data_IF_965431961589
#
_entry.id   IF_965431961589
#
_cell.length_a   1.000
_cell.length_b   1.000
_cell.length_c   1.000
_cell.angle_alpha   90.00
_cell.angle_beta   90.00
_cell.angle_gamma   90.00
#
_symmetry.space_group_name_H-M   'P 1'
#
loop_
_entity.id
_entity.type
_entity.pdbx_description
1 polymer ?
#
# COMPACT_ATOMS: atom_id res chain seq x y z
N UNK A 1 -12.60 6.39 -28.35
CA UNK A 1 -13.55 5.64 -27.88
C UNK A 1 -13.76 5.45 -26.50
N UNK A 2 -14.73 5.94 -25.85
CA UNK A 2 -14.45 6.09 -24.44
C UNK A 2 -14.64 4.86 -23.94
N UNK A 3 -13.52 4.69 -23.23
CA UNK A 3 -12.86 3.25 -22.39
C UNK A 3 -14.07 3.43 -22.00
N UNK A 4 -14.90 2.10 -21.56
CA UNK A 4 -15.82 1.59 -20.68
C UNK A 4 -15.21 1.74 -19.16
N UNK A 5 -15.83 2.46 -18.43
CA UNK A 5 -16.06 2.43 -16.63
C UNK A 5 -15.85 0.73 -16.29
N UNK A 6 -14.57 0.19 -16.03
CA UNK A 6 -14.41 -1.16 -15.55
C UNK A 6 -14.88 -1.18 -14.15
N UNK A 7 -15.52 -1.85 -13.80
CA UNK A 7 -16.05 -2.32 -12.49
C UNK A 7 -15.09 -2.45 -11.00
N UNK A 8 -14.87 -1.90 -9.94
CA UNK A 8 -14.24 -2.66 -9.13
C UNK A 8 -14.01 -3.95 -9.34
N UNK A 9 -12.67 -4.99 -8.93
CA UNK A 9 -12.80 -6.48 -9.27
C UNK A 9 -13.29 -6.77 -7.79
N UNK A 10 -13.96 -8.29 -8.03
CA UNK A 10 -14.18 -8.88 -6.29
C UNK A 10 -13.63 -8.91 -5.82
N UNK A 11 -13.42 -9.53 -4.80
CA UNK A 11 -12.86 -9.73 -3.65
C UNK A 11 -11.77 -10.58 -3.85
N UNK A 12 -12.06 -11.56 -5.06
CA UNK A 12 -10.40 -12.31 -5.25
C UNK A 12 -9.88 -11.81 -5.74
N UNK A 13 -10.47 -10.92 -6.89
CA UNK A 13 -9.25 -10.37 -7.78
C UNK A 13 -8.94 -8.93 -7.26
N UNK A 14 -9.64 -8.20 -6.11
CA UNK A 14 -8.46 -7.40 -5.46
C UNK A 14 -7.27 -8.21 -4.75
N UNK A 15 -7.94 -9.27 -3.92
CA UNK A 15 -6.82 -10.14 -3.78
C UNK A 15 -5.87 -10.33 -4.42
N UNK A 16 -5.82 -10.83 -5.45
CA UNK A 16 -4.82 -11.18 -6.93
C UNK A 16 -4.14 -9.75 -7.34
N UNK A 17 -4.68 -8.81 -7.24
CA UNK A 17 -3.75 -7.55 -7.96
C UNK A 17 -2.99 -7.15 -7.09
N UNK A 18 -3.31 -7.50 -5.41
CA UNK A 18 -2.82 -6.66 -4.38
C UNK A 18 -1.58 -7.66 -4.24
N UNK A 19 -1.69 -8.90 -4.37
CA UNK A 19 -0.49 -10.08 -4.70
C UNK A 19 0.74 -9.77 -5.74
N UNK A 20 -0.27 -9.60 -7.10
CA UNK A 20 0.94 -8.98 -8.34
C UNK A 20 1.14 -8.13 -8.17
N UNK A 21 1.34 -7.19 -7.61
CA UNK A 21 1.32 -5.45 -7.24
C UNK A 21 2.51 -5.55 -6.58
N UNK A 22 2.63 -6.58 -5.48
CA UNK A 22 3.48 -6.64 -4.51
C UNK A 22 4.34 -7.25 -5.07
N UNK A 23 4.31 -8.38 -5.33
CA UNK A 23 5.53 -9.09 -6.52
C UNK A 23 6.06 -8.47 -7.69
N UNK A 24 5.12 -6.80 -8.37
CA UNK A 24 6.00 -6.25 -9.14
C UNK A 24 7.07 -5.67 -8.49
N UNK A 25 6.53 -5.04 -7.35
CA UNK A 25 7.10 -4.25 -6.61
C UNK A 25 8.55 -4.41 -6.04
N UNK A 26 8.56 -5.85 -5.39
CA UNK A 26 9.83 -7.06 -5.18
C UNK A 26 10.70 -6.94 -6.34
N UNK A 27 10.32 -6.74 -8.01
CA UNK A 27 11.19 -7.04 -8.93
C UNK A 27 11.90 -5.72 -8.89
N UNK A 28 11.01 -4.33 -8.66
CA UNK A 28 11.57 -3.08 -8.90
C UNK A 28 12.44 -3.02 -8.01
N UNK A 29 12.56 -3.00 -6.66
CA UNK A 29 12.82 -3.01 -5.61
C UNK A 29 14.48 -3.65 -5.97
N UNK A 30 14.48 -5.10 -6.30
CA UNK A 30 15.97 -5.88 -6.90
C UNK A 30 16.64 -4.56 -7.64
N UNK A 31 15.80 -4.56 -8.49
CA UNK A 31 16.56 -3.54 -9.65
C UNK A 31 17.19 -2.29 -9.22
N UNK A 32 16.45 -1.58 -8.35
CA UNK A 32 16.73 -0.39 -7.46
C UNK A 32 17.91 -0.48 -6.92
N UNK A 33 17.84 -1.82 -6.49
CA UNK A 33 19.24 -1.89 -5.29
C UNK A 33 20.62 -2.53 -6.15
N UNK A 34 20.13 -2.77 -7.08
CA UNK A 34 21.50 -3.11 -8.25
C UNK A 34 22.14 -1.93 -8.86
N UNK A 35 21.35 -1.12 -9.00
CA UNK A 35 21.52 0.21 -9.89
C UNK A 35 21.85 0.93 -8.50
N UNK A 36 21.59 1.10 -6.99
CA UNK A 36 22.22 1.97 -6.07
C UNK A 36 23.74 1.47 -5.95
N UNK A 37 24.15 -0.23 -5.62
CA UNK A 37 24.95 -0.60 -5.32
C UNK A 37 25.95 -0.41 -6.79
N UNK A 38 25.57 -0.03 -8.00
CA UNK A 38 26.38 0.97 -9.37
C UNK A 38 26.64 2.07 -9.62
N UNK A 39 26.33 2.28 -8.47
CA UNK A 39 26.50 4.03 -8.09
C UNK A 39 25.04 4.83 -8.93
N UNK A 40 24.29 4.24 -9.82
CA UNK A 40 22.90 4.85 -11.08
C UNK A 40 21.91 5.25 -9.84
N UNK A 41 21.85 6.14 -9.41
CA UNK A 41 21.20 6.76 -7.93
C UNK A 41 20.32 7.27 -8.85
N UNK A 42 20.19 8.11 -9.71
CA UNK A 42 18.45 8.70 -10.20
C UNK A 42 17.84 7.51 -10.33
N UNK A 43 18.49 6.85 -11.50
CA UNK A 43 17.62 5.44 -11.95
C UNK A 43 17.48 4.20 -10.53
N UNK A 44 18.29 4.16 -10.25
CA UNK A 44 17.69 3.70 -8.58
C UNK A 44 16.78 3.92 -8.00
N UNK A 45 16.29 5.78 -7.57
CA UNK A 45 15.15 6.30 -6.87
C UNK A 45 13.82 5.87 -7.74
N UNK A 46 14.51 6.41 -9.14
CA UNK A 46 12.81 5.88 -9.97
C UNK A 46 12.71 4.41 -10.13
N UNK A 47 13.37 3.53 -9.87
CA UNK A 47 12.40 2.17 -9.79
C UNK A 47 12.12 1.51 -8.36
N UNK A 48 12.73 2.19 -7.30
CA UNK A 48 11.99 1.96 -5.88
C UNK A 48 11.09 3.07 -5.67
N UNK A 49 10.59 4.11 -6.46
CA UNK A 49 9.62 4.97 -6.61
C UNK A 49 8.55 4.32 -7.34
N UNK A 50 8.67 3.33 -8.82
CA UNK A 50 8.25 2.21 -9.03
C UNK A 50 7.71 1.19 -8.19
N UNK A 51 8.45 0.61 -7.54
CA UNK A 51 8.06 -0.46 -6.81
C UNK A 51 7.01 0.23 -5.60
N UNK A 52 7.14 1.59 -4.81
CA UNK A 52 6.40 2.18 -3.98
C UNK A 52 5.18 2.53 -4.69
N UNK A 53 4.96 3.06 -5.97
CA UNK A 53 3.59 2.72 -6.70
C UNK A 53 2.80 1.44 -6.75
N UNK A 54 3.41 0.45 -7.18
CA UNK A 54 2.91 -0.78 -6.92
C UNK A 54 2.27 -1.18 -5.46
N UNK A 55 3.38 -1.10 -4.69
CA UNK A 55 3.32 -1.27 -2.93
C UNK A 55 1.13 -0.61 -2.50
N UNK A 56 1.68 0.74 -3.59
CA UNK A 56 0.31 2.25 -2.88
C UNK A 56 -0.97 1.48 -4.05
N UNK A 57 -0.50 0.80 -4.79
CA UNK A 57 -2.07 0.40 -5.51
C UNK A 57 -2.32 -1.20 -4.80
N UNK A 58 -1.38 -1.80 -4.25
CA UNK A 58 -1.95 -2.80 -3.50
C UNK A 58 -2.51 -2.53 -1.68
N UNK A 59 -1.82 -1.54 -1.41
CA UNK A 59 -2.80 -0.73 -0.57
C UNK A 59 -4.09 0.04 -0.19
N UNK A 60 -4.73 0.58 -2.11
CA UNK A 60 -5.67 0.49 -2.49
C UNK A 60 -6.63 -0.30 -2.75
N UNK A 61 -6.10 -1.58 -2.65
CA UNK A 61 -6.98 -2.89 -3.02
C UNK A 61 -7.47 -2.79 -1.48
N UNK A 62 -7.15 -2.81 -0.84
CA UNK A 62 -7.41 -3.18 1.07
C UNK A 62 -8.57 -2.05 1.22
N UNK A 63 -8.66 -1.01 0.25
CA UNK A 63 -9.91 -0.04 0.89
C UNK A 63 -11.55 -0.88 0.66
N UNK A 64 -11.82 -1.18 -0.89
CA UNK A 64 -13.10 -1.77 -0.84
C UNK A 64 -12.63 -3.21 -0.37
N UNK A 65 -11.79 -3.70 -0.30
CA UNK A 65 -12.01 -4.85 0.58
C UNK A 65 -12.78 -5.06 1.96
N UNK A 66 -11.81 -3.90 2.56
CA UNK A 66 -12.67 -3.71 4.38
C UNK A 66 -13.98 -2.84 4.66
N UNK A 67 -13.95 -2.31 3.29
CA UNK A 67 -15.78 -1.55 3.26
C UNK A 67 -16.75 -3.00 2.83
N UNK A 68 -18.06 -2.29 3.54
CA UNK A 68 -19.22 -3.14 3.45
C UNK A 68 -19.61 -3.41 1.63
N UNK A 69 -19.38 -4.95 1.42
CA UNK A 69 -19.84 -5.04 -0.03
C UNK A 69 -20.45 -4.08 -0.92
N UNK A 70 -22.05 -3.91 -0.73
CA UNK A 70 -22.91 -2.62 -1.43
C UNK A 70 -22.69 -1.38 -1.09
N UNK A 71 -21.24 -0.49 -0.79
CA UNK A 71 -20.53 0.29 -0.22
C UNK A 71 -19.48 0.13 -1.63
N UNK A 72 -19.23 -0.78 -1.85
CA UNK A 72 -17.78 -0.78 -3.02
C UNK A 72 -18.01 -0.07 -4.08
N UNK A 73 -19.20 -0.04 -4.41
CA UNK A 73 -20.04 0.46 -6.11
C UNK A 73 -19.93 2.28 -5.92
N UNK A 74 -20.24 2.81 -4.69
CA UNK A 74 -20.40 3.90 -4.29
C UNK A 74 -18.89 4.37 -4.44
N UNK A 75 -18.08 3.87 -4.09
CA UNK A 75 -16.49 4.51 -4.20
C UNK A 75 -15.92 4.03 -5.50
N UNK A 76 -16.40 3.51 -6.67
CA UNK A 76 -15.74 2.93 -7.51
C UNK A 76 -15.17 4.30 -8.74
N UNK A 77 -15.63 5.32 -8.72
CA UNK A 77 -15.02 6.40 -9.20
C UNK A 77 -13.74 6.82 -8.66
N UNK A 78 -13.86 7.29 -7.26
CA UNK A 78 -12.55 7.37 -6.10
C UNK A 78 -11.52 6.40 -6.69
N UNK A 79 -12.17 4.72 -6.27
CA UNK A 79 -11.01 3.65 -6.61
C UNK A 79 -10.31 3.69 -7.87
N UNK A 80 -11.17 4.03 -9.00
CA UNK A 80 -10.63 4.26 -10.49
C UNK A 80 -9.69 5.38 -10.86
N UNK A 81 -9.91 6.69 -10.34
CA UNK A 81 -9.04 7.66 -9.93
C UNK A 81 -7.99 7.55 -9.52
N UNK A 82 -7.89 6.78 -7.96
CA UNK A 82 -6.71 6.91 -7.41
C UNK A 82 -5.92 5.53 -7.87
N UNK A 83 -6.74 4.34 -8.22
CA UNK A 83 -5.75 3.19 -9.27
C UNK A 83 -5.33 3.50 -10.22
N UNK A 84 -5.28 5.04 -11.22
CA UNK A 84 -5.17 4.87 -12.18
C UNK A 84 -4.28 6.33 -12.26
N UNK A 85 -3.83 7.16 -11.29
CA UNK A 85 -3.44 7.94 -10.40
C UNK A 85 -1.80 7.72 -10.16
N UNK A 86 -0.78 8.18 -10.47
CA UNK A 86 0.69 7.86 -9.82
C UNK A 86 0.63 8.39 -8.65
N UNK A 87 0.15 9.83 -8.63
CA UNK A 87 0.40 10.76 -6.89
C UNK A 87 -0.63 9.84 -6.02
N UNK A 88 -1.82 9.33 -6.65
CA UNK A 88 -2.60 8.59 -5.41
C UNK A 88 -2.52 7.30 -4.78
N UNK A 89 -1.67 6.80 -5.91
CA UNK A 89 -0.60 5.29 -5.40
C UNK A 89 0.18 5.89 -4.86
N UNK A 90 1.05 6.79 -5.08
CA UNK A 90 2.18 7.55 -3.73
C UNK A 90 1.60 7.81 -2.38
N UNK A 91 0.25 8.99 -2.29
CA UNK A 91 -0.18 8.75 -1.15
C UNK A 91 -0.63 7.75 -0.58
N UNK A 92 -0.71 6.62 -0.79
CA UNK A 92 -1.23 5.56 -0.41
C UNK A 92 -0.25 4.92 0.02
N UNK A 93 0.84 4.84 -0.53
CA UNK A 93 1.89 3.86 -0.18
C UNK A 93 2.90 4.85 0.59
N UNK A 94 2.94 6.23 1.18
CA UNK A 94 3.23 6.84 2.18
C UNK A 94 2.27 6.87 3.42
N UNK A 95 1.45 6.78 3.43
CA UNK A 95 0.29 6.85 4.36
C UNK A 95 0.16 4.94 5.23
N UNK A 96 0.51 4.41 4.60
CA UNK A 96 0.65 2.49 4.63
C UNK A 96 2.25 2.74 5.47
N UNK A 97 3.13 3.30 4.55
CA UNK A 97 4.66 3.54 5.37
C UNK A 97 4.11 4.71 6.74
N UNK A 98 3.45 5.59 6.68
CA UNK A 98 3.55 5.95 7.94
C UNK A 98 3.05 5.21 8.99
N UNK A 99 2.03 4.70 8.98
CA UNK A 99 1.16 3.72 9.65
C UNK A 99 1.69 2.66 10.50
N UNK A 100 2.95 2.05 9.31
CA UNK A 100 3.46 1.12 9.67
C UNK A 100 4.81 1.27 10.51
N UNK A 101 5.30 2.57 10.43
CA UNK A 101 6.51 3.14 11.32
C UNK A 101 6.12 3.90 12.19
N UNK A 102 5.43 4.82 12.65
CA UNK A 102 5.33 5.47 13.54
C UNK A 102 4.36 4.89 14.98
N UNK A 103 5.06 4.60 16.09
CA UNK A 103 4.60 4.44 17.44
C UNK A 103 3.44 5.01 18.19
N UNK A 104 4.03 6.78 17.54
CA UNK A 104 3.14 7.51 17.83
C UNK A 104 1.76 7.90 17.47
N UNK A 105 0.49 8.69 18.21
CA UNK A 105 -0.89 8.88 17.52
C UNK A 105 -0.53 9.95 16.30
N UNK A 106 -1.40 9.88 15.31
CA UNK A 106 -1.45 10.57 14.39
C UNK A 106 -1.58 12.46 14.66
N UNK A 107 -0.42 13.40 14.05
CA UNK A 107 -0.85 14.67 13.94
C UNK A 107 -2.69 14.61 13.64
N UNK A 108 -3.31 15.72 13.83
CA UNK A 108 -4.35 15.61 13.65
C UNK A 108 -4.69 15.49 11.85
N UNK A 109 -5.80 14.87 11.69
CA UNK A 109 -5.77 13.96 10.52
C UNK A 109 -5.53 15.08 9.34
N UNK A 110 -5.90 16.08 9.33
CA UNK A 110 -6.25 17.06 8.22
C UNK A 110 -4.45 17.32 7.71
N UNK A 111 -3.47 17.76 9.02
CA UNK A 111 -2.25 17.53 9.01
C UNK A 111 -1.37 16.84 8.34
N UNK A 112 -1.82 15.23 8.20
CA UNK A 112 -1.00 14.11 8.26
C UNK A 112 -1.51 13.95 6.73
N UNK A 113 -2.83 14.26 6.47
CA UNK A 113 -3.07 14.12 5.01
C UNK A 113 -2.41 15.23 4.13
N UNK A 114 -2.08 16.53 4.49
CA UNK A 114 -1.47 17.49 3.59
C UNK A 114 0.03 17.09 3.61
N UNK A 115 0.64 16.73 5.11
CA UNK A 115 2.20 16.03 4.81
C UNK A 115 2.16 14.55 3.42
N UNK A 116 1.26 13.61 3.57
CA UNK A 116 1.22 12.67 2.99
C UNK A 116 0.89 13.18 1.32
N UNK A 117 0.25 14.48 1.05
CA UNK A 117 -0.04 14.99 -0.59
C UNK A 117 1.70 15.18 -0.84
N UNK A 118 2.35 16.32 -0.12
CA UNK A 118 3.80 16.62 -0.14
C UNK A 118 4.43 15.41 -0.45
N UNK A 119 4.79 15.06 0.36
CA UNK A 119 5.71 13.83 -0.14
C UNK A 119 5.58 12.85 -0.98
N UNK A 120 3.85 12.45 -1.57
CA UNK A 120 3.92 12.31 -2.97
C UNK A 120 4.02 12.77 -3.98
N UNK A 121 3.41 14.11 -4.32
CA UNK A 121 4.16 14.98 -5.09
C UNK A 121 5.28 15.27 -5.27
N UNK A 122 6.25 15.49 -4.36
CA UNK A 122 7.83 15.64 -4.28
C UNK A 122 8.68 13.88 -5.25
N UNK A 123 7.70 12.86 -4.40
CA UNK A 123 8.22 11.96 -5.29
C UNK A 123 7.88 11.41 -6.55
N UNK A 124 6.74 11.87 -7.21
CA UNK A 124 6.49 11.86 -7.97
C UNK A 124 7.35 12.79 -9.08
N UNK A 125 7.34 14.20 -8.60
CA UNK A 125 8.59 15.01 -9.39
C UNK A 125 9.85 14.43 -9.37
N UNK A 126 10.58 14.30 -8.39
CA UNK A 126 11.71 13.46 -8.43
C UNK A 126 11.77 12.21 -9.49
N UNK A 127 10.73 11.33 -9.31
CA UNK A 127 10.97 10.36 -10.21
C UNK A 127 10.76 10.52 -11.39
N UNK A 128 10.31 11.61 -12.29
CA UNK A 128 10.14 12.19 -13.45
C UNK A 128 11.38 12.87 -13.70
N UNK A 129 11.96 13.72 -12.85
CA UNK A 129 13.35 14.49 -13.31
C UNK A 129 14.10 13.30 -13.31
N UNK A 130 14.21 12.26 -12.80
CA UNK A 130 14.80 11.04 -12.58
C UNK A 130 15.19 10.06 -14.46
N UNK A 131 14.18 10.27 -14.86
CA UNK A 131 13.54 9.77 -15.98
C UNK A 131 13.76 10.31 -17.23
N UNK A 132 13.47 11.52 -16.70
CA UNK A 132 13.68 12.58 -18.15
C UNK A 132 14.26 13.88 -18.30
N UNK A 133 14.89 13.97 -19.51
CA UNK A 133 15.59 15.63 -19.49
C UNK A 133 14.30 16.47 -19.84
N UNK A 134 14.81 17.78 -19.22
CA UNK A 134 13.80 18.67 -18.67
C UNK A 134 14.39 19.78 -19.41
N UNK A 135 13.79 20.95 -19.93
CA UNK A 135 14.16 21.87 -20.01
C UNK A 135 13.51 23.16 -19.52
N UNK A 136 14.28 24.09 -18.55
CA UNK A 136 13.85 25.62 -17.72
C UNK A 136 14.22 26.89 -18.59
N UNK A 137 13.85 28.29 -18.16
CA UNK A 137 14.59 28.97 -18.44
C UNK A 137 16.32 29.23 -18.90
N UNK A 138 17.01 28.76 -17.76
CA UNK A 138 18.32 28.38 -17.43
C UNK A 138 18.77 27.26 -18.26
N UNK A 139 18.13 26.78 -19.63
CA UNK A 139 18.95 25.45 -20.03
C UNK A 139 18.31 23.99 -19.17
N UNK A 140 18.84 22.76 -19.86
CA UNK A 140 18.30 21.54 -20.27
C UNK A 140 18.38 21.02 -18.57
N UNK A 141 17.81 20.67 -17.70
CA UNK A 141 17.92 20.07 -16.07
C UNK A 141 17.91 18.71 -16.57
N UNK A 142 19.24 18.15 -16.44
CA UNK A 142 19.65 16.82 -16.64
C UNK A 142 19.42 15.25 -15.28
N UNK A 143 18.73 14.37 -15.57
CA UNK A 143 18.26 13.55 -14.61
C UNK A 143 19.38 13.21 -13.11
N UNK A 144 20.58 14.10 -13.32
CA UNK A 144 21.72 13.96 -12.51
C UNK A 144 21.58 14.36 -11.02
N UNK A 145 20.04 15.12 -10.13
CA UNK A 145 19.86 15.73 -9.24
C UNK A 145 19.31 14.94 -7.86
N UNK A 146 19.54 13.55 -8.14
CA UNK A 146 19.15 12.72 -7.07
C UNK A 146 19.95 11.97 -6.72
N UNK A 147 20.42 12.60 -5.08
CA UNK A 147 21.81 12.12 -4.35
C UNK A 147 21.72 10.70 -4.17
N UNK A 148 23.10 10.02 -3.77
CA UNK A 148 22.71 8.53 -3.07
C UNK A 148 22.26 8.44 -2.06
N UNK A 149 21.80 9.60 -0.83
CA UNK A 149 21.03 10.05 0.65
C UNK A 149 19.43 9.15 0.12
N UNK A 150 18.92 10.37 -1.40
CA UNK A 150 17.68 9.73 -1.79
C UNK A 150 17.15 8.78 -2.18
N UNK A 151 18.11 8.11 -2.76
CA UNK A 151 18.29 6.56 -3.06
C UNK A 151 18.29 6.01 -2.21
N UNK A 152 19.37 5.93 -1.75
CA UNK A 152 18.91 4.73 -0.16
C UNK A 152 17.81 5.00 0.76
N UNK A 153 17.42 6.14 1.07
CA UNK A 153 15.95 6.53 1.66
C UNK A 153 14.65 6.08 0.84
N UNK A 154 14.37 5.70 -0.31
CA UNK A 154 13.36 5.65 -1.14
C UNK A 154 14.02 3.89 -1.18
N UNK A 155 14.49 3.56 -1.45
CA UNK A 155 15.01 1.99 -1.45
C UNK A 155 14.76 1.36 0.02
N UNK A 156 15.37 1.83 0.83
CA UNK A 156 14.61 1.68 2.40
C UNK A 156 13.22 1.75 2.61
N UNK A 157 12.87 3.05 1.84
CA UNK A 157 11.00 2.81 2.59
C UNK A 157 9.93 1.43 1.83
N UNK A 158 10.82 1.46 0.79
CA UNK A 158 10.29 0.10 0.25
C UNK A 158 10.36 -0.89 0.66
N UNK A 159 11.73 -1.36 0.68
CA UNK A 159 12.23 -2.26 1.83
C UNK A 159 11.58 -2.72 2.88
N UNK A 160 11.26 -1.34 3.76
CA UNK A 160 10.26 -1.51 5.08
C UNK A 160 8.98 -1.95 5.21
N UNK A 161 8.40 -1.10 3.49
CA UNK A 161 6.68 -1.37 3.50
C UNK A 161 6.53 -2.79 2.85
N UNK A 162 7.50 -2.97 2.13
CA UNK A 162 7.40 -4.45 0.96
C UNK A 162 7.51 -5.53 2.58
N UNK A 163 8.41 -5.56 3.25
CA UNK A 163 8.61 -6.48 4.41
C UNK A 163 7.39 -6.44 5.29
N UNK A 164 7.00 -5.28 5.83
CA UNK A 164 5.74 -4.93 6.25
C UNK A 164 4.54 -6.11 5.92
N UNK A 165 4.33 -5.49 4.45
CA UNK A 165 3.04 -6.50 3.90
C UNK A 165 3.50 -7.83 4.02
N UNK A 166 4.12 -8.52 3.47
CA UNK A 166 4.94 -9.91 3.59
C UNK A 166 4.72 -10.34 4.91
N UNK A 167 4.94 -9.88 5.57
CA UNK A 167 4.63 -10.31 7.37
C UNK A 167 2.94 -10.46 7.89
N UNK A 168 2.26 -9.47 6.79
CA UNK A 168 1.15 -9.48 7.73
C UNK A 168 0.10 -9.70 6.85
N UNK A 169 0.44 -9.13 4.90
CA UNK A 169 -0.94 -9.57 4.26
C UNK A 169 -0.82 -10.19 2.95
N UNK A 170 0.69 -10.75 2.95
CA UNK A 170 1.01 -11.67 1.36
C UNK A 170 1.28 -13.07 1.67
N UNK A 171 1.15 -13.46 3.20
CA UNK A 171 1.42 -14.83 3.11
C UNK A 171 0.93 -15.85 2.28
N UNK A 172 -0.25 -15.83 2.19
CA UNK A 172 -1.37 -16.80 1.56
C UNK A 172 -2.34 -15.93 0.91
N UNK A 173 -2.80 -15.62 -0.34
CA UNK A 173 -4.23 -15.28 -0.82
C UNK A 173 -5.40 -15.82 -0.54
N UNK A 174 -5.35 -17.12 -0.26
CA UNK A 174 -6.53 -17.78 0.65
C UNK A 174 -6.76 -17.69 1.89
N UNK A 175 -5.62 -17.38 2.93
CA UNK A 175 -5.58 -17.59 3.75
C UNK A 175 -6.09 -16.09 4.63
N UNK A 176 -5.92 -14.65 3.48
CA UNK A 176 -6.13 -13.54 3.46
C UNK A 176 -7.68 -13.64 2.95
N UNK A 177 -7.97 -13.96 2.09
CA UNK A 177 -9.59 -14.01 1.87
C UNK A 177 -10.47 -14.48 2.88
N UNK A 178 -10.33 -15.66 3.90
CA UNK A 178 -10.84 -16.34 4.74
C UNK A 178 -10.90 -15.31 5.89
N UNK A 179 -9.54 -14.94 6.55
CA UNK A 179 -9.59 -13.48 7.10
C UNK A 179 -10.38 -12.57 7.16
N UNK A 180 -10.59 -11.93 5.85
CA UNK A 180 -11.64 -10.97 5.53
C UNK A 180 -13.08 -11.10 5.34
N UNK A 181 -13.54 -12.59 5.14
CA UNK A 181 -14.72 -13.06 5.61
C UNK A 181 -15.10 -13.33 7.16
N UNK A 182 -14.16 -13.71 7.81
CA UNK A 182 -14.67 -13.68 9.44
C UNK A 182 -14.63 -12.63 9.83
N UNK A 183 -13.55 -11.54 9.64
CA UNK A 183 -13.44 -10.02 9.73
C UNK A 183 -15.21 -9.39 9.43
N UNK A 184 -15.48 -9.80 8.35
CA UNK A 184 -16.45 -9.17 7.66
C UNK A 184 -18.05 -9.38 8.38
N UNK A 185 -18.04 -10.49 8.95
CA UNK A 185 -18.96 -11.80 9.71
C UNK A 185 -19.36 -11.04 11.06
N UNK A 186 -18.21 -10.41 11.37
CA UNK A 186 -18.08 -10.32 13.44
C UNK A 186 -17.80 -8.37 13.36
N UNK A 187 -17.23 -7.46 12.17
CA UNK A 187 -17.71 -6.22 12.11
C UNK A 187 -19.07 -5.74 12.47
N UNK A 188 -19.09 -4.77 13.60
CA UNK A 188 -20.38 -3.89 13.36
C UNK A 188 -20.16 -2.75 12.58
N UNK A 189 -20.40 -2.51 11.36
CA UNK A 189 -19.70 -1.73 10.35
C UNK A 189 -20.49 -0.72 10.45
N UNK A 190 -21.91 -0.70 11.35
CA UNK A 190 -22.50 0.32 11.44
C UNK A 190 -21.80 1.29 12.68
N UNK A 191 -21.39 1.28 14.00
CA UNK A 191 -20.39 1.39 15.01
C UNK A 191 -18.93 1.81 14.00
N UNK A 192 -18.23 1.26 12.96
CA UNK A 192 -17.39 1.62 12.42
C UNK A 192 -18.00 2.94 11.57
N UNK A 193 -19.01 3.21 10.76
CA UNK A 193 -19.40 4.35 10.23
C UNK A 193 -19.60 5.66 10.90
N UNK A 194 -20.03 5.17 12.45
CA UNK A 194 -20.34 6.56 13.36
C UNK A 194 -19.12 6.96 13.66
N UNK A 195 -18.09 6.09 14.03
CA UNK A 195 -16.73 6.66 14.45
C UNK A 195 -16.52 7.98 13.80
N UNK A 196 -15.46 8.58 14.79
CA UNK A 196 -14.85 10.22 14.11
C UNK A 196 -13.85 9.74 13.63
N UNK A 197 -13.52 10.57 12.26
CA UNK A 197 -12.04 10.27 11.82
C UNK A 197 -10.95 9.90 12.36
N UNK A 198 -10.63 10.45 13.24
CA UNK A 198 -9.36 9.74 14.19
C UNK A 198 -9.77 8.55 14.52
N UNK A 199 -10.18 8.33 15.16
CA UNK A 199 -10.60 6.99 15.50
C UNK A 199 -11.08 5.66 14.50
N UNK A 200 -11.24 5.94 13.50
CA UNK A 200 -11.25 5.21 12.19
C UNK A 200 -9.68 5.21 11.70
N UNK A 201 -9.23 6.48 11.15
CA UNK A 201 -7.26 6.26 11.45
C UNK A 201 -7.18 5.25 12.28
N UNK A 202 -7.09 5.23 13.47
CA UNK A 202 -6.71 4.02 14.71
C UNK A 202 -7.14 2.57 14.24
N UNK A 203 -8.11 2.54 14.02
CA UNK A 203 -8.95 1.38 13.58
C UNK A 203 -7.90 0.83 12.09
N UNK A 204 -7.62 1.68 11.09
CA UNK A 204 -7.02 1.46 9.88
C UNK A 204 -5.81 0.74 10.60
N UNK A 205 -4.97 1.58 11.30
CA UNK A 205 -3.25 1.29 12.08
C UNK A 205 -3.46 0.02 12.44
N UNK A 206 -4.69 -0.03 13.31
CA UNK A 206 -4.19 -1.21 13.80
C UNK A 206 -4.49 -2.71 13.10
N UNK A 207 -5.15 -2.52 12.33
CA UNK A 207 -5.15 -4.03 10.97
C UNK A 207 -3.81 -3.82 10.18
N UNK A 208 -3.35 -2.45 9.94
CA UNK A 208 -1.88 -2.35 8.83
C UNK A 208 -0.48 -3.07 10.17
N UNK A 209 -0.48 -3.31 11.20
CA UNK A 209 0.12 -3.54 11.98
C UNK A 209 0.13 -4.87 12.95
N UNK A 210 1.51 -5.25 12.70
CA UNK A 210 2.01 -6.26 13.66
C UNK A 210 3.60 -6.33 14.00
N UNK A 211 3.83 -5.20 15.16
CA UNK A 211 4.64 -5.54 15.97
C UNK A 211 4.65 -6.76 16.93
N UNK A 212 5.68 -7.16 16.78
CA UNK A 212 5.74 -8.50 17.96
C UNK A 212 5.04 -7.48 19.40
N UNK A 213 5.41 -6.50 19.67
CA UNK A 213 4.88 -6.35 20.76
C UNK A 213 3.73 -5.28 21.24
N UNK A 214 2.88 -4.87 19.71
CA UNK A 214 1.89 -4.22 19.81
C UNK A 214 0.51 -5.45 19.52
N UNK A 215 -0.41 -5.51 20.74
CA UNK A 215 -1.33 -6.04 21.06
C UNK A 215 -2.54 -5.57 19.42
N UNK A 216 -2.66 -6.74 18.61
CA UNK A 216 -3.55 -6.80 17.25
C UNK A 216 -4.81 -6.61 18.66
N UNK A 217 -6.20 -6.21 18.46
CA UNK A 217 -7.14 -6.20 19.02
C UNK A 217 -7.76 -7.41 19.11
N UNK A 218 -7.76 -8.42 20.67
CA UNK A 218 -7.49 -9.79 20.24
C UNK A 218 -8.42 -10.79 19.73
N UNK A 219 -9.81 -9.68 19.45
CA UNK A 219 -10.43 -10.20 17.59
C UNK A 219 -10.04 -10.29 16.43
N UNK A 220 -9.45 -9.35 16.39
CA UNK A 220 -8.56 -9.53 14.77
C UNK A 220 -7.36 -11.00 15.05
N UNK A 221 -6.32 -11.16 16.19
CA UNK A 221 -5.31 -12.03 16.16
C UNK A 221 -6.58 -13.49 16.10
N UNK A 222 -7.05 -13.47 16.70
CA UNK A 222 -8.49 -14.25 16.94
C UNK A 222 -9.07 -14.97 15.71
N UNK A 223 -9.17 -13.93 14.47
CA UNK A 223 -9.42 -14.25 12.91
C UNK A 223 -8.44 -14.81 12.10
N UNK A 224 -7.40 -14.27 11.90
CA UNK A 224 -6.36 -14.65 11.81
C UNK A 224 -5.91 -16.39 12.23
N UNK A 225 -5.85 -16.49 13.65
CA UNK A 225 -5.56 -18.04 13.72
C UNK A 225 -6.26 -18.85 13.26
N UNK A 226 -7.69 -18.75 12.99
CA UNK A 226 -9.10 -19.47 13.06
C UNK A 226 -8.93 -19.33 11.28
N UNK A 227 -7.82 -18.61 10.63
CA UNK A 227 -8.48 -18.83 8.78
C UNK A 227 -7.20 -19.67 8.83
N UNK A 228 -5.87 -19.79 9.30
CA UNK A 228 -4.39 -20.26 9.12
C UNK A 228 -4.82 -21.93 9.45
N UNK A 229 -5.83 -21.95 10.89
CA UNK A 229 -5.91 -23.24 10.99
C UNK A 229 -6.97 -24.36 10.14
N UNK A 230 -8.00 -22.91 9.42
CA UNK A 230 -8.97 -23.79 8.28
C UNK A 230 -8.24 -24.39 7.44
N UNK A 231 -7.24 -23.20 7.08
CA UNK A 231 -6.65 -24.11 5.85
C UNK A 231 -5.45 -25.05 5.83
N UNK A 232 -5.10 -25.18 6.83
CA UNK A 232 -4.13 -26.14 7.50
C UNK A 232 -5.26 -27.98 7.29
N UNK A 233 -6.60 -27.70 7.70
CA UNK A 233 -7.31 -28.72 8.21
C UNK A 233 -7.75 -29.22 6.71
N UNK A 234 -7.70 -28.01 5.76
CA UNK A 234 -8.67 -28.63 4.19
C UNK A 234 -7.08 -29.51 3.42
N UNK A 235 -6.16 -28.95 3.65
CA UNK A 235 -5.28 -29.48 2.93
C UNK A 235 -4.83 -30.77 3.63
N UNK A 236 -4.79 -31.19 4.58
CA UNK A 236 -4.78 -32.75 5.61
C UNK A 236 -6.14 -34.20 5.07
N UNK A 237 -7.43 -32.78 4.57
CA UNK A 237 -8.22 -34.19 3.74
C UNK A 237 -8.36 -33.76 2.40
N UNK A 238 -7.42 -33.93 1.82
CA UNK A 238 -6.80 -33.73 0.31
C UNK A 238 -5.70 -35.16 -0.06
N UNK A 239 -5.38 -35.84 0.90
CA UNK A 239 -4.24 -36.39 1.11
C UNK A 239 -4.84 -38.01 1.88
#
# INVERSE_FOLDING_TARGET
MAKKKQPVPDTLGLIEIMYEAAEHATRHLRSAQILLAAGEWPDSFVLATLAFEELGKAHLCLGPLIMRPEHRLTSEEIFQKSFAGHTEKLKMAHFALIAAASEAPPPAAAQLFRQIEELAKSSNETKFRGLYVDYTSDGPLLPTVVSEEDARWMVGNVQLLLDTMRQHLLKDPKVFALFLEQWHSHMDFDALEAMEPGESISVGRSILRRGPTTPIPDVLAAFWEAAQATEQKDANTET
#
